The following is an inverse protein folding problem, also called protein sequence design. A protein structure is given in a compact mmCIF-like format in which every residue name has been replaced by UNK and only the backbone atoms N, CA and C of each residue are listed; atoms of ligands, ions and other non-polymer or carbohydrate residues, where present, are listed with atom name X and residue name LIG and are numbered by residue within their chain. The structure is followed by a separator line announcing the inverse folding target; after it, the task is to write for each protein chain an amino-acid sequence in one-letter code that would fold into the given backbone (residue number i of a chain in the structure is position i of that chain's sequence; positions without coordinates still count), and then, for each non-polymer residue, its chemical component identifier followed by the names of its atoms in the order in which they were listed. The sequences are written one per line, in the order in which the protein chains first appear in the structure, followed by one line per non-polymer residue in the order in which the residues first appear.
data_IF_123580676560
#
_entry.id   IF_123580676560
#
_cell.length_a   1.000
_cell.length_b   1.000
_cell.length_c   1.000
_cell.angle_alpha   90.00
_cell.angle_beta   90.00
_cell.angle_gamma   90.00
#
_symmetry.space_group_name_H-M   'P 1'
#
loop_
_entity.id
_entity.type
_entity.pdbx_description
1 polymer ?
#
# COMPACT_ATOMS: atom_id res chain seq x y z
N UNK A 1 -66.27 36.22 47.40
CA UNK A 1 -65.74 35.52 46.23
C UNK A 1 -64.25 35.33 45.70
N UNK A 2 -63.98 33.87 45.85
CA UNK A 2 -62.63 33.09 45.84
C UNK A 2 -62.22 33.52 44.82
N UNK A 3 -61.07 34.43 44.14
CA UNK A 3 -60.32 34.39 43.12
C UNK A 3 -59.12 33.36 43.05
N UNK A 4 -59.22 31.89 42.86
CA UNK A 4 -58.10 31.22 43.18
C UNK A 4 -58.04 30.75 41.64
N UNK A 5 -58.18 31.13 40.34
CA UNK A 5 -58.05 30.52 38.98
C UNK A 5 -56.42 30.79 38.95
N UNK A 6 -55.81 32.59 38.61
CA UNK A 6 -54.19 33.04 38.51
C UNK A 6 -53.16 32.34 38.63
N UNK A 7 -53.38 32.40 40.20
CA UNK A 7 -52.14 31.29 40.92
C UNK A 7 -52.18 29.89 40.14
N UNK A 8 -53.40 29.67 39.94
CA UNK A 8 -53.29 27.88 39.26
C UNK A 8 -52.75 27.83 38.23
N UNK A 9 -53.46 28.72 37.26
CA UNK A 9 -52.45 28.77 35.91
C UNK A 9 -51.16 29.46 35.94
N UNK A 10 -50.81 30.03 36.74
CA UNK A 10 -49.34 30.83 36.28
C UNK A 10 -48.26 29.29 36.86
N UNK A 11 -49.05 28.71 38.33
CA UNK A 11 -47.74 27.28 38.30
C UNK A 11 -48.06 26.69 37.49
N UNK A 12 -48.96 26.20 36.58
CA UNK A 12 -49.26 24.93 35.41
C UNK A 12 -48.38 25.71 34.50
N UNK A 13 -48.48 27.04 33.87
CA UNK A 13 -47.80 27.15 32.93
C UNK A 13 -45.64 27.20 33.74
N UNK A 14 -45.65 27.74 34.37
CA UNK A 14 -44.50 27.10 34.97
C UNK A 14 -43.71 26.17 34.99
N UNK A 15 -44.25 25.03 35.32
CA UNK A 15 -44.50 23.83 34.83
C UNK A 15 -44.15 23.43 33.38
N UNK A 16 -45.28 23.66 32.83
CA UNK A 16 -44.77 23.45 31.65
C UNK A 16 -43.39 24.21 30.87
N UNK A 17 -43.29 25.28 30.88
CA UNK A 17 -41.68 25.85 30.69
C UNK A 17 -40.51 25.03 31.22
N UNK A 18 -40.80 24.43 32.20
CA UNK A 18 -39.50 23.83 32.77
C UNK A 18 -39.00 22.45 32.00
N UNK A 19 -40.02 21.87 30.81
CA UNK A 19 -39.86 20.55 30.09
C UNK A 19 -39.25 20.66 28.82
N UNK A 20 -38.66 21.78 28.59
CA UNK A 20 -37.91 21.92 27.00
C UNK A 20 -36.85 20.62 27.54
N UNK A 21 -36.56 20.25 26.68
CA UNK A 21 -34.69 19.09 26.76
C UNK A 21 -34.35 20.11 26.06
N UNK A 22 -33.39 20.90 26.52
CA UNK A 22 -32.02 21.60 26.43
C UNK A 22 -31.32 20.47 25.87
N UNK A 23 -31.10 20.69 24.33
CA UNK A 23 -29.90 19.71 23.38
C UNK A 23 -28.87 20.05 23.82
N UNK A 24 -27.80 19.39 25.17
CA UNK A 24 -26.52 19.78 25.27
C UNK A 24 -25.73 19.68 24.23
N UNK A 25 -25.98 20.28 22.77
CA UNK A 25 -24.60 20.40 21.64
C UNK A 25 -24.41 21.99 21.48
N UNK A 26 -23.49 21.98 21.39
CA UNK A 26 -22.40 23.46 21.57
C UNK A 26 -21.75 23.07 20.37
N UNK A 27 -22.76 24.22 19.23
CA UNK A 27 -22.41 25.10 17.98
C UNK A 27 -21.98 26.21 18.31
N UNK A 28 -20.61 26.27 17.50
CA UNK A 28 -19.63 27.33 17.24
C UNK A 28 -19.62 27.95 16.03
N UNK A 29 -20.30 28.75 15.87
CA UNK A 29 -20.31 29.50 14.13
C UNK A 29 -21.20 28.61 13.71
N UNK A 30 -22.41 27.84 14.15
CA UNK A 30 -23.31 27.13 13.50
C UNK A 30 -24.70 26.80 14.26
N UNK A 31 -26.04 27.16 14.32
CA UNK A 31 -27.31 27.20 15.01
C UNK A 31 -27.57 25.84 14.99
N UNK A 32 -27.15 24.66 13.93
CA UNK A 32 -27.43 23.76 13.45
C UNK A 32 -26.71 22.44 13.43
N UNK A 33 -26.07 22.38 15.13
CA UNK A 33 -25.36 21.25 15.55
C UNK A 33 -25.27 19.87 15.07
N UNK A 34 -24.93 19.16 14.54
CA UNK A 34 -24.96 17.76 13.60
C UNK A 34 -24.62 16.31 15.07
N UNK A 35 -23.85 17.37 16.18
CA UNK A 35 -22.86 16.22 16.51
C UNK A 35 -22.94 16.70 18.13
N UNK A 36 -22.34 16.32 19.28
CA UNK A 36 -22.80 17.10 20.69
C UNK A 36 -21.38 18.29 20.79
N UNK A 37 -20.68 18.26 19.70
CA UNK A 37 -19.42 19.34 19.76
C UNK A 37 -19.24 19.96 18.09
N UNK A 38 -20.00 21.08 17.60
CA UNK A 38 -19.58 20.92 16.35
C UNK A 38 -19.23 22.60 16.16
N UNK A 39 -18.16 22.99 14.71
CA UNK A 39 -17.11 24.26 14.88
C UNK A 39 -17.30 24.58 13.47
N UNK A 40 -17.95 25.32 13.17
CA UNK A 40 -17.73 25.84 11.85
C UNK A 40 -17.33 26.89 11.50
N UNK A 41 -15.58 26.05 11.39
CA UNK A 41 -14.78 27.49 11.20
C UNK A 41 -13.31 26.38 11.62
N UNK A 42 -12.48 27.27 12.22
CA UNK A 42 -11.32 26.60 12.52
C UNK A 42 -11.23 26.26 13.97
N UNK A 43 -10.53 25.34 14.32
CA UNK A 43 -10.02 24.74 15.64
C UNK A 43 -8.52 24.75 15.95
N UNK A 44 -8.13 25.51 17.10
CA UNK A 44 -7.11 25.42 17.45
C UNK A 44 -6.97 24.55 18.86
N UNK A 45 -6.15 23.52 18.78
CA UNK A 45 -6.43 23.02 20.20
C UNK A 45 -4.52 23.05 20.84
N UNK A 46 -4.20 23.80 21.62
CA UNK A 46 -2.96 23.86 22.16
C UNK A 46 -2.84 22.33 23.37
N UNK A 47 -3.06 21.77 23.27
CA UNK A 47 -3.00 20.49 24.21
C UNK A 47 -2.77 19.48 23.37
N UNK A 48 -3.10 18.25 24.16
CA UNK A 48 -2.90 16.73 23.55
C UNK A 48 -4.55 16.44 23.23
N UNK A 49 -4.48 15.95 21.83
CA UNK A 49 -6.21 15.08 20.97
C UNK A 49 -6.06 14.07 21.32
N UNK A 50 -6.82 13.46 21.98
CA UNK A 50 -7.12 11.88 22.08
C UNK A 50 -8.09 11.89 21.53
N UNK A 51 -8.20 10.63 20.85
CA UNK A 51 -8.91 9.91 20.00
C UNK A 51 -9.22 8.84 20.38
N UNK A 52 -10.76 8.64 21.55
CA UNK A 52 -10.85 7.19 22.42
C UNK A 52 -11.37 6.36 21.85
N UNK A 53 -11.42 6.15 20.19
CA UNK A 53 -12.25 5.72 19.72
C UNK A 53 -11.97 5.55 17.96
N UNK A 54 -11.26 4.67 17.49
CA UNK A 54 -10.96 4.17 16.62
C UNK A 54 -11.66 3.08 15.49
N UNK A 55 -12.71 3.79 15.20
CA UNK A 55 -13.73 2.49 14.56
C UNK A 55 -12.98 1.98 13.66
N UNK A 56 -12.88 0.36 13.31
CA UNK A 56 -12.48 -0.31 11.94
C UNK A 56 -12.99 0.43 10.73
N UNK A 57 -11.86 0.34 9.71
CA UNK A 57 -12.22 0.44 8.44
C UNK A 57 -13.06 -0.80 7.83
N UNK A 58 -14.41 -0.26 6.74
CA UNK A 58 -15.24 -1.02 6.07
C UNK A 58 -14.73 -0.77 5.12
N UNK A 59 -15.19 -1.90 3.95
CA UNK A 59 -14.65 -2.41 2.54
C UNK A 59 -15.02 -0.82 1.77
N UNK A 60 -16.56 -0.30 2.03
CA UNK A 60 -16.76 1.08 1.40
C UNK A 60 -16.31 1.76 1.91
N UNK A 61 -15.39 2.41 3.15
CA UNK A 61 -14.81 4.06 3.34
C UNK A 61 -13.31 3.55 2.14
N UNK A 62 -13.22 4.82 2.13
CA UNK A 62 -12.20 5.54 1.24
C UNK A 62 -11.17 5.94 2.74
N UNK A 63 -10.12 4.85 2.38
CA UNK A 63 -9.28 5.00 3.62
C UNK A 63 -7.83 6.24 3.66
N UNK A 64 -8.24 7.26 4.20
CA UNK A 64 -6.70 7.65 4.21
C UNK A 64 -5.75 7.51 5.15
N UNK A 65 -4.36 7.04 5.10
CA UNK A 65 -3.33 6.85 5.48
C UNK A 65 -2.70 8.01 6.05
N UNK A 66 -2.93 8.11 7.32
CA UNK A 66 -2.45 9.18 8.33
C UNK A 66 -0.75 9.40 8.48
N UNK A 67 -0.15 10.01 7.83
CA UNK A 67 1.48 10.58 8.53
C UNK A 67 1.46 11.17 9.58
N UNK A 68 2.28 11.29 10.41
CA UNK A 68 2.60 12.45 11.32
C UNK A 68 4.15 13.10 10.82
N UNK A 69 4.58 13.57 10.48
CA UNK A 69 5.86 14.28 10.17
C UNK A 69 6.27 14.95 11.31
N UNK A 70 7.79 15.02 11.65
CA UNK A 70 8.48 15.72 12.35
C UNK A 70 8.31 16.75 12.57
N UNK A 71 7.66 17.72 11.96
CA UNK A 71 7.02 19.44 12.42
C UNK A 71 5.69 19.06 12.75
N UNK A 72 5.10 17.63 13.70
CA UNK A 72 3.78 18.13 14.41
C UNK A 72 2.50 18.00 13.11
N UNK A 73 2.89 17.82 12.07
CA UNK A 73 1.85 18.05 10.88
C UNK A 73 1.16 16.67 10.62
N UNK A 74 0.02 16.49 10.48
CA UNK A 74 -0.72 15.39 10.04
C UNK A 74 -0.82 15.73 8.28
N UNK A 75 0.39 14.46 8.07
CA UNK A 75 -0.16 14.55 6.26
C UNK A 75 -0.64 13.03 5.69
N UNK A 76 -2.31 13.11 5.41
CA UNK A 76 -2.49 12.13 4.19
C UNK A 76 -2.08 11.73 2.86
N UNK A 77 -1.47 10.63 2.95
CA UNK A 77 -1.39 9.85 1.71
C UNK A 77 -2.31 9.80 0.68
N UNK A 78 -2.50 10.41 -0.26
CA UNK A 78 -3.73 10.14 -1.42
C UNK A 78 -3.05 8.88 -2.43
N UNK A 79 -3.45 7.74 -1.96
CA UNK A 79 -3.14 7.02 -2.77
C UNK A 79 -3.80 6.98 -4.19
N UNK A 80 -4.87 7.41 -4.58
CA UNK A 80 -5.57 7.78 -5.90
C UNK A 80 -4.65 8.50 -6.70
N UNK A 81 -3.47 9.70 -6.10
CA UNK A 81 -3.20 10.36 -6.91
C UNK A 81 -1.92 9.40 -7.67
N UNK A 82 -1.38 9.21 -8.64
CA UNK A 82 -0.54 8.80 -9.48
C UNK A 82 0.89 9.49 -9.51
N UNK A 83 0.86 10.40 -9.43
CA UNK A 83 2.33 10.95 -9.41
C UNK A 83 2.61 11.61 -7.62
N UNK A 84 1.64 11.42 -6.65
CA UNK A 84 1.92 11.34 -5.25
C UNK A 84 2.89 10.30 -4.50
N UNK A 85 3.27 10.51 -3.24
CA UNK A 85 3.74 9.34 -2.69
C UNK A 85 3.04 8.54 -2.20
N UNK A 86 3.43 7.34 -2.92
CA UNK A 86 2.51 5.97 -2.55
C UNK A 86 3.48 5.41 -1.16
N UNK A 87 2.68 4.30 -0.94
CA UNK A 87 2.86 3.31 -0.16
C UNK A 87 3.70 1.86 -0.97
N UNK A 88 3.22 1.64 -1.99
CA UNK A 88 4.50 1.05 -3.33
C UNK A 88 3.70 1.17 -4.48
N UNK A 89 4.61 1.05 -5.51
CA UNK A 89 4.04 1.79 -6.52
C UNK A 89 4.23 0.22 -7.85
N UNK A 90 3.33 -0.15 -8.83
CA UNK A 90 3.59 -1.23 -9.35
C UNK A 90 3.42 -0.99 -10.53
N UNK A 91 5.15 -0.69 -11.37
CA UNK A 91 6.01 -0.78 -12.25
C UNK A 91 5.76 -1.40 -13.14
N UNK A 92 5.46 -1.43 -14.68
CA UNK A 92 5.55 -2.76 -15.36
C UNK A 92 7.32 -2.20 -16.42
N UNK A 93 7.89 -3.07 -17.04
CA UNK A 93 8.94 -2.87 -17.33
C UNK A 93 8.75 -3.44 -18.67
N UNK A 94 8.56 -3.14 -20.16
CA UNK A 94 8.61 -3.73 -21.57
C UNK A 94 9.91 -3.36 -21.87
N UNK A 95 10.77 -4.91 -22.28
CA UNK A 95 11.85 -4.84 -22.80
C UNK A 95 11.63 -5.36 -24.08
N UNK A 96 12.12 -4.60 -25.43
CA UNK A 96 12.06 -5.04 -26.09
C UNK A 96 12.61 -5.74 -27.13
N UNK A 97 13.32 -6.41 -27.93
CA UNK A 97 14.21 -7.06 -28.53
C UNK A 97 15.70 -7.66 -27.69
N UNK A 98 15.43 -7.79 -26.63
CA UNK A 98 16.61 -8.70 -25.67
C UNK A 98 17.60 -9.49 -27.19
N UNK A 99 18.67 -9.63 -26.51
CA UNK A 99 19.50 -11.05 -27.36
C UNK A 99 18.69 -12.16 -26.72
N UNK A 100 17.69 -12.52 -28.11
CA UNK A 100 16.79 -13.25 -27.97
C UNK A 100 15.65 -13.32 -26.99
N UNK A 101 15.70 -14.25 -26.10
CA UNK A 101 14.78 -13.89 -24.67
C UNK A 101 15.87 -13.47 -23.44
N UNK A 102 17.13 -13.34 -23.55
CA UNK A 102 17.78 -13.12 -22.59
C UNK A 102 18.34 -12.12 -22.27
N UNK A 103 17.57 -11.56 -20.97
CA UNK A 103 18.01 -10.33 -20.29
C UNK A 103 18.57 -10.39 -19.32
N UNK A 104 20.10 -10.00 -19.13
CA UNK A 104 21.36 -10.14 -18.40
C UNK A 104 21.31 -9.16 -17.49
N UNK A 105 21.01 -8.07 -17.63
CA UNK A 105 21.46 -7.30 -16.87
C UNK A 105 20.41 -5.55 -17.12
N UNK A 106 19.57 -5.55 -16.76
CA UNK A 106 18.57 -4.87 -16.99
C UNK A 106 18.40 -3.62 -15.86
N UNK A 107 19.00 -2.35 -15.75
CA UNK A 107 19.00 -1.67 -14.80
C UNK A 107 18.11 -0.23 -14.74
N UNK A 108 17.26 -0.67 -13.51
CA UNK A 108 15.80 -0.27 -13.43
C UNK A 108 16.22 1.47 -13.19
N UNK A 109 17.54 1.87 -12.38
CA UNK A 109 17.34 2.92 -12.07
C UNK A 109 16.87 3.37 -10.45
N UNK A 110 16.45 2.67 -10.10
CA UNK A 110 15.58 2.69 -8.48
C UNK A 110 16.25 2.49 -7.30
N UNK A 111 16.73 3.84 -6.96
CA UNK A 111 17.55 3.77 -5.92
C UNK A 111 17.68 2.75 -5.01
N UNK A 112 18.81 1.55 -4.68
CA UNK A 112 18.64 0.59 -3.75
C UNK A 112 18.83 0.55 -2.42
N UNK A 113 19.58 1.76 -2.37
CA UNK A 113 19.16 2.52 -0.68
C UNK A 113 17.81 3.07 -0.24
N UNK A 114 17.33 3.60 -0.64
CA UNK A 114 15.83 4.11 -0.75
C UNK A 114 14.63 3.29 -0.71
N UNK A 115 14.80 2.37 -2.06
CA UNK A 115 13.27 1.25 -2.40
C UNK A 115 14.03 -0.33 -2.11
N UNK A 116 13.16 -0.87 -2.10
CA UNK A 116 12.94 -2.56 -2.70
C UNK A 116 12.35 -2.84 -3.44
N UNK A 117 12.36 -3.83 -4.61
CA UNK A 117 12.07 -3.70 -5.72
C UNK A 117 12.02 -5.51 -6.19
N UNK A 118 10.80 -5.73 -5.85
CA UNK A 118 10.22 -7.17 -6.30
C UNK A 118 9.75 -7.49 -7.79
N UNK A 119 10.18 -8.57 -8.38
CA UNK A 119 9.41 -8.96 -9.61
C UNK A 119 8.08 -9.66 -9.08
N UNK A 120 6.67 -9.20 -9.61
CA UNK A 120 5.51 -9.79 -9.00
C UNK A 120 5.26 -10.74 -10.34
N UNK A 121 5.02 -10.17 -11.90
CA UNK A 121 4.98 -11.29 -12.93
C UNK A 121 6.36 -10.64 -14.11
N UNK A 122 6.25 -11.85 -15.15
CA UNK A 122 6.64 -11.92 -15.93
C UNK A 122 6.64 -12.63 -16.66
N UNK A 123 6.46 -12.08 -18.13
CA UNK A 123 6.14 -12.76 -19.27
C UNK A 123 6.56 -12.58 -20.82
N UNK A 124 6.80 -13.73 -21.46
CA UNK A 124 8.03 -13.31 -22.76
C UNK A 124 6.92 -13.65 -24.09
N UNK A 125 6.86 -13.08 -24.95
CA UNK A 125 5.52 -13.05 -25.97
C UNK A 125 5.97 -13.70 -27.13
N UNK A 126 6.70 -14.57 -27.17
CA UNK A 126 6.91 -15.79 -28.09
C UNK A 126 7.43 -17.10 -27.45
N UNK A 127 7.30 -17.93 -28.96
CA UNK A 127 6.99 -19.11 -28.78
C UNK A 127 8.54 -19.60 -28.11
N UNK A 128 8.46 -20.80 -27.60
CA UNK A 128 10.44 -20.81 -27.33
C UNK A 128 10.57 -22.35 -27.95
N UNK A 129 11.66 -22.67 -28.75
CA UNK A 129 12.17 -23.88 -28.69
C UNK A 129 12.81 -24.48 -27.58
N UNK A 130 12.53 -25.60 -26.75
CA UNK A 130 12.68 -25.92 -25.94
C UNK A 130 13.41 -27.15 -25.83
N UNK A 131 13.34 -27.95 -27.09
CA UNK A 131 14.05 -28.92 -27.68
C UNK A 131 14.38 -29.27 -29.10
N UNK A 132 15.06 -29.70 -29.69
CA UNK A 132 15.40 -30.06 -31.03
C UNK A 132 14.98 -30.97 -31.46
N UNK A 133 14.92 -32.34 -30.37
CA UNK A 133 14.27 -32.95 -30.65
C UNK A 133 12.81 -33.63 -31.44
N UNK A 134 12.98 -34.64 -32.10
CA UNK A 134 11.57 -34.63 -32.94
C UNK A 134 10.36 -35.43 -32.09
N UNK A 135 10.53 -35.95 -30.68
CA UNK A 135 9.45 -36.17 -30.13
C UNK A 135 9.64 -36.06 -28.49
N UNK A 136 9.84 -35.12 -28.20
CA UNK A 136 9.54 -34.16 -27.24
C UNK A 136 8.35 -33.63 -27.03
N UNK A 137 7.42 -33.97 -26.99
CA UNK A 137 5.89 -33.75 -26.66
C UNK A 137 5.63 -32.70 -25.41
N UNK A 138 6.32 -32.08 -24.51
CA UNK A 138 6.43 -31.96 -23.17
C UNK A 138 7.46 -31.21 -22.83
N UNK A 139 7.99 -30.11 -23.84
CA UNK A 139 9.43 -29.54 -23.31
C UNK A 139 9.00 -28.22 -22.79
N UNK A 140 9.17 -27.89 -21.44
CA UNK A 140 8.84 -26.97 -20.79
C UNK A 140 10.14 -26.15 -20.23
N UNK A 141 10.40 -24.86 -20.01
CA UNK A 141 11.15 -24.41 -19.14
C UNK A 141 10.59 -23.44 -18.31
N UNK A 142 11.19 -23.35 -17.05
CA UNK A 142 10.48 -22.51 -15.97
C UNK A 142 11.15 -21.10 -16.20
N UNK A 143 10.95 -19.80 -16.42
CA UNK A 143 11.07 -18.62 -16.55
C UNK A 143 12.11 -18.31 -14.82
N UNK A 144 13.53 -17.90 -15.43
CA UNK A 144 14.42 -17.84 -14.47
C UNK A 144 14.04 -15.58 -14.16
N UNK A 145 13.21 -15.26 -13.31
CA UNK A 145 13.28 -14.12 -13.26
C UNK A 145 13.93 -13.25 -11.76
N UNK A 146 14.80 -12.60 -11.72
CA UNK A 146 15.31 -12.21 -10.32
C UNK A 146 15.35 -10.54 -10.74
N UNK A 147 15.42 -10.09 -9.28
CA UNK A 147 15.83 -8.68 -8.68
C UNK A 147 17.20 -8.58 -8.07
N UNK A 148 18.12 -8.12 -8.72
CA UNK A 148 19.32 -8.06 -7.78
C UNK A 148 20.31 -6.10 -7.44
N UNK A 149 21.09 -6.03 -6.64
CA UNK A 149 21.33 -4.76 -6.40
C UNK A 149 23.05 -4.76 -7.32
N UNK A 150 23.08 -4.08 -8.18
CA UNK A 150 24.42 -3.36 -8.78
C UNK A 150 24.69 -2.17 -9.30
N UNK A 151 25.41 -1.74 -8.74
CA UNK A 151 25.96 0.22 -8.94
C UNK A 151 25.00 0.72 -8.03
N UNK A 152 24.35 0.22 -7.00
CA UNK A 152 23.62 0.90 -6.02
C UNK A 152 22.65 1.36 -6.41
N UNK A 153 21.75 0.45 -7.78
CA UNK A 153 20.45 1.00 -8.37
C UNK A 153 20.15 -1.27 -8.29
N UNK A 154 18.95 -1.12 -8.23
CA UNK A 154 17.98 -2.66 -9.06
C UNK A 154 18.42 -2.52 -10.43
N UNK A 155 18.50 -3.97 -10.51
CA UNK A 155 18.59 -4.50 -11.50
C UNK A 155 17.10 -5.98 -11.81
N UNK A 156 17.38 -5.99 -13.01
CA UNK A 156 16.41 -7.15 -13.47
C UNK A 156 17.40 -8.26 -14.52
N UNK A 157 17.07 -9.68 -14.11
CA UNK A 157 17.00 -10.47 -15.19
C UNK A 157 15.99 -11.04 -16.13
N UNK A 158 16.02 -11.30 -16.70
CA UNK A 158 15.07 -12.56 -17.59
C UNK A 158 15.53 -13.17 -18.31
N UNK A 159 15.10 -14.36 -18.07
CA UNK A 159 15.58 -15.57 -19.05
C UNK A 159 14.58 -16.97 -19.43
N UNK A 160 14.52 -17.59 -20.21
CA UNK A 160 14.31 -19.09 -20.43
C UNK A 160 15.38 -19.87 -20.07
N UNK A 161 15.86 -20.44 -19.37
CA UNK A 161 17.61 -21.04 -19.48
C UNK A 161 17.03 -22.45 -20.76
N UNK A 162 18.18 -22.23 -21.38
CA UNK A 162 18.42 -23.40 -22.38
C UNK A 162 17.61 -23.06 -23.52
N UNK A 163 16.12 -22.54 -23.46
CA UNK A 163 15.04 -21.81 -24.52
C UNK A 163 16.09 -21.31 -25.58
N UNK A 164 15.48 -21.19 -26.38
CA UNK A 164 15.34 -19.68 -27.55
C UNK A 164 13.87 -19.32 -28.49
N UNK A 165 13.75 -18.71 -28.85
CA UNK A 165 12.73 -18.27 -30.13
C UNK A 165 12.78 -19.23 -31.10
N UNK A 166 11.20 -19.90 -30.92
CA UNK A 166 11.29 -21.15 -32.14
C UNK A 166 11.14 -20.49 -33.94
N UNK A 167 10.80 -19.20 -34.00
CA UNK A 167 11.13 -18.40 -35.20
C UNK A 167 12.67 -17.83 -34.54
N UNK A 168 13.38 -18.50 -34.96
CA UNK A 168 15.07 -17.27 -34.60
C UNK A 168 15.08 -15.92 -35.58
N UNK A 169 14.01 -15.35 -36.64
CA UNK A 169 13.85 -14.12 -37.05
C UNK A 169 12.79 -13.44 -36.30
N UNK A 170 12.53 -13.49 -35.04
CA UNK A 170 10.84 -13.00 -34.62
C UNK A 170 12.12 -12.14 -33.28
N UNK A 171 11.43 -11.09 -33.66
CA UNK A 171 11.99 -9.76 -32.07
C UNK A 171 10.54 -10.08 -30.94
N UNK A 172 11.55 -10.54 -29.57
CA UNK A 172 10.84 -11.02 -28.35
C UNK A 172 10.55 -9.82 -27.64
N UNK A 173 9.63 -9.33 -27.05
CA UNK A 173 9.44 -8.71 -25.59
C UNK A 173 8.96 -9.10 -24.60
N UNK A 174 9.60 -8.87 -23.42
CA UNK A 174 9.44 -9.20 -22.04
C UNK A 174 8.49 -8.22 -21.74
N UNK A 175 7.54 -8.58 -21.15
CA UNK A 175 6.85 -7.65 -19.81
C UNK A 175 6.67 -8.48 -18.32
N UNK A 176 7.79 -7.21 -17.93
CA UNK A 176 7.75 -7.93 -16.26
C UNK A 176 7.14 -6.28 -15.06
N UNK A 177 6.46 -7.37 -14.35
CA UNK A 177 5.45 -6.22 -13.69
C UNK A 177 6.64 -6.12 -12.08
N UNK A 178 6.69 -4.76 -11.50
CA UNK A 178 7.20 -4.99 -10.20
C UNK A 178 6.88 -4.13 -9.20
N UNK A 179 6.81 -4.79 -7.93
CA UNK A 179 6.71 -3.63 -6.47
C UNK A 179 7.39 -3.17 -6.40
N UNK A 180 7.23 -1.62 -5.84
CA UNK A 180 8.45 -0.77 -5.17
C UNK A 180 7.73 -0.36 -4.10
N UNK A 181 8.43 -0.70 -2.90
CA UNK A 181 7.87 0.39 -1.91
C UNK A 181 9.90 0.71 -0.97
N UNK A 182 9.08 1.82 -0.48
CA UNK A 182 9.97 2.50 0.60
C UNK A 182 10.34 1.76 1.41
N UNK A 183 11.65 1.82 2.14
CA UNK A 183 12.46 0.95 3.21
C UNK A 183 12.12 1.63 4.44
N UNK A 184 11.54 2.80 4.45
CA UNK A 184 10.65 3.19 5.70
C UNK A 184 9.65 2.45 6.10
N UNK A 185 9.08 1.92 4.87
CA UNK A 185 7.66 1.44 5.42
C UNK A 185 7.52 0.12 5.34
N UNK A 186 9.05 -0.49 5.23
CA UNK A 186 9.53 -1.77 5.62
C UNK A 186 10.16 -2.43 7.06
N UNK A 187 10.08 -3.23 7.52
CA UNK A 187 11.18 -3.79 8.70
C UNK A 187 12.07 -4.72 7.41
N UNK A 188 12.95 -3.83 7.40
CA UNK A 188 14.17 -4.97 6.85
C UNK A 188 15.01 -5.45 7.70
N UNK A 189 14.89 -6.63 7.55
CA UNK A 189 15.61 -7.77 8.79
C UNK A 189 16.80 -8.04 8.39
N UNK A 190 18.14 -8.03 9.10
CA UNK A 190 19.36 -8.59 8.30
C UNK A 190 19.57 -9.15 7.74
N UNK A 191 20.97 -9.65 6.87
CA UNK A 191 21.43 -11.11 6.41
C UNK A 191 21.71 -12.02 6.90
N UNK A 192 20.88 -13.12 6.90
CA UNK A 192 21.18 -14.25 7.42
C UNK A 192 21.88 -15.41 6.57
N UNK A 193 23.15 -15.76 7.11
CA UNK A 193 23.70 -16.57 6.44
C UNK A 193 24.18 -17.64 6.47
N UNK A 194 23.77 -18.77 5.83
CA UNK A 194 23.41 -20.71 5.88
C UNK A 194 24.36 -21.13 4.93
N UNK A 195 25.56 -21.55 5.81
CA UNK A 195 26.17 -22.68 4.74
C UNK A 195 25.13 -23.62 4.63
N UNK A 196 25.18 -24.47 3.87
CA UNK A 196 24.33 -25.70 2.72
C UNK A 196 25.05 -26.64 2.79
N UNK A 197 26.75 -26.54 3.12
CA UNK A 197 28.12 -27.89 3.18
C UNK A 197 27.78 -28.65 2.10
N UNK A 198 27.17 -28.15 1.09
CA UNK A 198 27.35 -29.09 -0.13
C UNK A 198 25.69 -30.43 0.19
N UNK A 199 24.84 -29.95 0.95
CA UNK A 199 23.40 -30.59 1.19
C UNK A 199 22.35 -30.04 0.39
N UNK A 200 21.66 -31.02 0.05
CA UNK A 200 20.42 -30.79 -0.29
C UNK A 200 19.52 -30.25 0.31
N UNK A 201 19.02 -30.35 1.82
CA UNK A 201 18.30 -29.44 2.79
C UNK A 201 19.50 -29.03 4.26
N UNK A 202 18.46 -27.79 5.05
CA UNK A 202 19.21 -26.93 5.44
C UNK A 202 17.29 -26.20 6.10
N UNK A 203 18.60 -25.45 7.38
CA UNK A 203 17.47 -24.74 8.18
C UNK A 203 18.53 -23.43 9.05
N UNK A 204 17.38 -22.46 8.85
CA UNK A 204 18.03 -21.58 9.52
C UNK A 204 17.84 -21.55 11.24
N UNK A 205 19.04 -21.42 11.52
CA UNK A 205 19.04 -21.39 13.12
C UNK A 205 18.12 -21.00 14.14
N UNK A 206 17.90 -19.71 14.00
CA UNK A 206 16.63 -19.26 14.67
C UNK A 206 15.31 -18.67 13.62
N UNK A 207 14.19 -18.91 14.28
CA UNK A 207 13.15 -17.86 13.38
C UNK A 207 13.30 -16.49 13.33
N UNK A 208 12.62 -15.81 11.84
CA UNK A 208 13.47 -14.58 11.59
C UNK A 208 11.69 -13.59 12.05
N UNK A 209 10.64 -14.49 12.58
CA UNK A 209 9.57 -14.12 12.75
C UNK A 209 8.34 -15.02 13.12
N UNK A 210 8.02 -14.98 14.62
CA UNK A 210 7.04 -15.85 15.21
C UNK A 210 5.80 -15.85 15.21
#
# INVERSE_FOLDING_TARGET
MKTYGLHRILCIAFIVCNNFILFSQVGIGTTNARKTLEVAGDVQISGDLEIVTLNPLKDADTSTFLIQDSDDSIKSIDVSNPTGAALGYIQEYTITNPDLDWVLDFDTQVDASEFVLITISASYDKELAISASTNAHENASLPYTATFIQGGTWHIIADYPMAANLDTSAVGTWTISTLIFSKDLSKQLGTTNIPMLNGTTGSAVTPIID
#
